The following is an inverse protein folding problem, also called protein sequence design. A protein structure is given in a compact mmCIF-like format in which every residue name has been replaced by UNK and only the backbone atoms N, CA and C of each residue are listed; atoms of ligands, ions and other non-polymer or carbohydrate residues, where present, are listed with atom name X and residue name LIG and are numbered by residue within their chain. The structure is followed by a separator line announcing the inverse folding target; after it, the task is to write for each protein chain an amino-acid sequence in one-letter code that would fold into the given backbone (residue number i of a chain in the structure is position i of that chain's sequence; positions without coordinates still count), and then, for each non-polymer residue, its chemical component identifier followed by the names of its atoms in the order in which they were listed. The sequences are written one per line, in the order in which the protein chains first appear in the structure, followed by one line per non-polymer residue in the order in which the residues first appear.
data_IF_042179917740
#
_entry.id   IF_042179917740
#
_cell.length_a   1.000
_cell.length_b   1.000
_cell.length_c   1.000
_cell.angle_alpha   90.00
_cell.angle_beta   90.00
_cell.angle_gamma   90.00
#
_symmetry.space_group_name_H-M   'P 1'
#
loop_
_entity.id
_entity.type
_entity.pdbx_description
1 polymer ?
#
# COMPACT_ATOMS: atom_id res chain seq x y z
N UNK A 1 7.42 -19.87 19.62
CA UNK A 1 7.34 -19.03 18.46
C UNK A 1 5.98 -19.57 17.79
N UNK A 2 4.74 -18.76 17.92
CA UNK A 2 3.67 -18.70 17.05
C UNK A 2 3.96 -18.87 15.62
N UNK A 3 3.91 -19.79 14.84
CA UNK A 3 3.97 -19.70 13.15
C UNK A 3 2.88 -18.49 13.07
N UNK A 4 3.32 -17.68 12.30
CA UNK A 4 1.76 -16.78 11.77
C UNK A 4 1.28 -17.47 10.72
N UNK A 5 -0.27 -17.75 10.99
CA UNK A 5 -1.13 -18.34 10.03
C UNK A 5 -1.32 -17.64 9.28
N UNK A 6 -1.22 -18.49 8.16
CA UNK A 6 -1.78 -18.02 6.41
C UNK A 6 -3.46 -17.99 6.73
N UNK A 7 -4.09 -16.98 5.85
CA UNK A 7 -5.72 -16.74 6.55
C UNK A 7 -6.03 -16.98 4.99
N UNK A 8 -5.08 -16.21 3.91
CA UNK A 8 -5.78 -15.80 2.52
C UNK A 8 -4.08 -16.00 1.41
N UNK A 9 -4.53 -17.29 0.58
CA UNK A 9 -3.43 -17.18 -0.58
C UNK A 9 -4.12 -17.05 -1.63
N UNK A 10 -3.24 -16.94 -3.05
CA UNK A 10 -3.16 -16.28 -4.37
C UNK A 10 -3.82 -15.12 -4.25
N UNK A 11 -3.05 -14.41 -3.62
CA UNK A 11 -3.36 -12.63 -3.33
C UNK A 11 -2.37 -12.10 -4.48
N UNK A 12 -1.43 -12.12 -5.32
CA UNK A 12 -0.18 -11.65 -6.04
C UNK A 12 -1.13 -11.31 -7.47
N UNK A 13 -1.34 -10.43 -7.86
CA UNK A 13 -2.07 -9.69 -8.93
C UNK A 13 -3.28 -9.56 -8.61
N UNK A 14 -3.94 -9.55 -7.10
CA UNK A 14 -5.16 -8.73 -7.09
C UNK A 14 -5.29 -7.56 -7.41
N UNK A 15 -6.59 -7.11 -7.60
CA UNK A 15 -6.58 -5.92 -8.03
C UNK A 15 -6.81 -5.11 -7.12
N UNK A 16 -6.85 -4.22 -6.30
CA UNK A 16 -7.42 -3.17 -5.70
C UNK A 16 -7.55 -1.64 -5.65
N UNK A 17 -8.02 -0.94 -4.97
CA UNK A 17 -7.74 0.15 -4.84
C UNK A 17 -8.72 0.64 -3.48
N UNK A 18 -7.72 2.44 -3.16
CA UNK A 18 -8.11 3.17 -1.58
C UNK A 18 -8.34 4.69 -1.82
N UNK A 19 -9.43 4.97 -1.13
CA UNK A 19 -9.80 6.49 -0.61
C UNK A 19 -9.14 6.25 0.95
N UNK A 20 -8.13 7.07 0.73
CA UNK A 20 -7.37 7.80 1.68
C UNK A 20 -7.75 9.50 1.80
N UNK A 21 -8.89 9.53 3.06
CA UNK A 21 -9.35 10.58 3.69
C UNK A 21 -8.81 11.28 4.38
N UNK A 22 -8.06 12.63 4.60
CA UNK A 22 -7.67 13.11 5.79
C UNK A 22 -7.93 13.82 6.49
N UNK A 23 -8.58 13.80 7.82
CA UNK A 23 -9.46 15.00 8.62
C UNK A 23 -8.19 15.93 9.85
N UNK A 24 -8.56 16.81 9.67
CA UNK A 24 -7.99 17.96 10.46
C UNK A 24 -8.78 17.70 12.06
N UNK A 25 -8.44 17.81 13.31
CA UNK A 25 -9.84 17.86 14.41
C UNK A 25 -8.67 18.90 15.69
N UNK A 26 -8.61 19.64 15.22
CA UNK A 26 -8.22 20.83 16.12
C UNK A 26 -6.12 20.65 15.70
N UNK A 27 -5.70 20.02 16.71
CA UNK A 27 -3.64 20.33 16.61
C UNK A 27 -3.39 18.50 15.66
N UNK A 28 -4.81 17.81 15.73
CA UNK A 28 -4.54 16.54 15.53
C UNK A 28 -4.69 15.93 13.92
N UNK A 29 -3.98 15.67 13.09
CA UNK A 29 -3.71 15.22 11.81
C UNK A 29 -4.27 13.56 11.47
N UNK A 30 -5.51 13.43 11.25
CA UNK A 30 -5.59 11.65 10.67
C UNK A 30 -6.19 11.37 9.49
N UNK A 31 -5.82 10.23 8.83
CA UNK A 31 -5.55 9.65 7.81
C UNK A 31 -6.87 8.36 7.64
N UNK A 32 -8.03 8.35 7.29
CA UNK A 32 -8.79 6.78 7.28
C UNK A 32 -8.44 6.35 6.02
N UNK A 33 -7.80 5.15 5.43
CA UNK A 33 -7.84 4.54 4.45
C UNK A 33 -9.37 3.52 4.32
N UNK A 34 -10.07 3.86 3.39
CA UNK A 34 -10.97 3.18 2.54
C UNK A 34 -10.19 2.26 1.61
N UNK A 35 -10.77 0.75 1.28
CA UNK A 35 -10.29 -0.01 0.62
C UNK A 35 -11.05 -0.83 0.18
N UNK A 36 -10.73 -1.67 -1.22
CA UNK A 36 -11.74 -2.68 -1.74
C UNK A 36 -11.18 -4.12 -1.58
N UNK A 37 -9.77 -4.20 -0.85
CA UNK A 37 -9.51 -5.70 0.02
C UNK A 37 -10.38 -6.82 -0.18
N UNK A 38 -10.70 -7.72 -0.57
CA UNK A 38 -11.37 -9.01 0.45
C UNK A 38 -12.86 -8.19 -0.01
N UNK A 39 -13.54 -7.40 -0.54
CA UNK A 39 -14.42 -7.10 -1.04
C UNK A 39 -14.88 -7.26 -2.52
N UNK A 40 -14.09 -6.41 -3.26
CA UNK A 40 -14.35 -6.63 -4.86
C UNK A 40 -12.78 -6.11 -5.39
N UNK A 41 -12.80 -6.58 -6.46
CA UNK A 41 -11.07 -6.16 -7.29
C UNK A 41 -11.31 -5.27 -7.74
N UNK A 42 -12.07 -3.42 -7.48
CA UNK A 42 -12.20 -2.50 -7.24
C UNK A 42 -12.16 -1.84 -9.49
N UNK A 43 -13.67 -2.17 -9.34
CA UNK A 43 -14.01 -2.34 -11.00
C UNK A 43 -13.65 -1.21 -11.60
N UNK A 44 -13.32 -1.03 -12.91
CA UNK A 44 -12.62 0.07 -13.43
C UNK A 44 -13.57 1.45 -14.00
N UNK A 45 -14.90 0.26 -14.47
CA UNK A 45 -16.15 1.48 -14.45
C UNK A 45 -16.44 1.54 -13.33
N UNK A 46 -16.20 1.68 -11.97
CA UNK A 46 -16.71 2.34 -10.77
C UNK A 46 -15.57 2.92 -10.37
N UNK A 47 -14.24 2.85 -10.28
CA UNK A 47 -13.20 3.53 -9.66
C UNK A 47 -12.98 4.85 -11.07
N UNK A 48 -13.34 4.94 -12.09
CA UNK A 48 -13.28 6.09 -12.53
C UNK A 48 -14.16 6.91 -12.58
N UNK A 49 -15.01 6.76 -11.72
CA UNK A 49 -16.32 7.44 -11.45
C UNK A 49 -16.17 8.60 -9.98
N UNK A 50 -14.82 7.75 -9.66
CA UNK A 50 -14.88 8.85 -8.19
C UNK A 50 -14.01 10.25 -8.40
N UNK A 51 -15.07 11.11 -7.62
CA UNK A 51 -14.44 12.25 -7.53
C UNK A 51 -13.71 12.53 -6.10
N UNK A 52 -12.60 13.34 -6.16
CA UNK A 52 -11.75 13.02 -5.00
C UNK A 52 -12.25 14.43 -4.08
N UNK A 53 -12.74 15.62 -5.04
CA UNK A 53 -12.93 16.61 -4.29
C UNK A 53 -15.04 16.45 -3.99
N UNK A 54 -15.83 15.62 -4.38
CA UNK A 54 -17.16 15.43 -4.18
C UNK A 54 -16.48 14.72 -2.75
N UNK A 55 -16.11 13.26 -3.01
CA UNK A 55 -15.87 13.06 -1.91
C UNK A 55 -15.65 13.53 -0.62
N UNK A 56 -14.30 14.52 -1.03
CA UNK A 56 -13.79 15.38 0.58
C UNK A 56 -14.63 15.91 0.96
N UNK A 57 -15.79 16.82 -0.21
CA UNK A 57 -17.60 17.73 0.60
C UNK A 57 -18.04 16.36 1.29
N UNK A 58 -18.37 15.41 0.81
CA UNK A 58 -18.93 14.13 1.38
C UNK A 58 -18.55 13.70 2.97
N UNK A 59 -17.27 13.70 2.73
CA UNK A 59 -17.08 13.49 4.04
C UNK A 59 -16.93 14.61 5.16
N UNK A 60 -16.87 15.48 4.91
CA UNK A 60 -16.24 16.95 5.51
C UNK A 60 -14.67 16.61 5.76
N UNK A 61 -13.85 16.18 5.15
CA UNK A 61 -12.27 15.81 5.40
C UNK A 61 -11.83 16.61 4.67
N UNK A 62 -10.69 17.14 5.03
CA UNK A 62 -9.81 18.42 4.90
C UNK A 62 -9.56 18.14 2.93
N UNK A 63 -9.17 16.81 2.83
CA UNK A 63 -8.33 16.41 1.23
C UNK A 63 -8.81 14.90 1.64
N UNK A 64 -9.08 14.73 -0.06
CA UNK A 64 -9.00 12.99 -0.21
C UNK A 64 -7.78 12.63 -1.16
N UNK A 65 -6.97 11.67 -1.50
CA UNK A 65 -6.18 10.94 -1.96
C UNK A 65 -7.14 9.81 -2.45
N UNK A 66 -7.80 9.97 -4.21
CA UNK A 66 -7.63 8.25 -4.35
C UNK A 66 -6.09 7.48 -4.68
N UNK A 67 -5.86 6.42 -4.00
CA UNK A 67 -4.53 5.73 -4.10
C UNK A 67 -4.56 4.51 -5.12
N UNK A 68 -4.43 4.47 -5.91
CA UNK A 68 -4.84 3.39 -6.66
C UNK A 68 -6.02 3.66 -7.87
N UNK A 69 -6.10 2.42 -8.78
CA UNK A 69 -6.01 1.32 -8.71
C UNK A 69 -4.62 0.29 -8.11
N UNK A 70 -4.24 -0.19 -7.76
CA UNK A 70 -2.96 -1.06 -7.53
C UNK A 70 -2.85 -2.69 -7.95
N UNK A 71 -2.16 -3.30 -7.95
CA UNK A 71 -1.93 -5.09 -7.75
C UNK A 71 -1.12 -5.54 -6.86
N UNK A 72 -1.39 -6.03 -5.74
CA UNK A 72 -0.81 -7.02 -4.97
C UNK A 72 0.34 -7.41 -5.35
N UNK A 73 1.83 -7.54 -4.90
CA UNK A 73 2.99 -8.59 -5.07
C UNK A 73 3.03 -9.44 -3.98
N UNK A 74 2.33 -9.55 -2.81
CA UNK A 74 2.55 -10.32 -1.65
C UNK A 74 1.37 -11.75 -2.58
N UNK A 75 1.98 -12.69 -1.80
CA UNK A 75 1.17 -14.36 -2.37
C UNK A 75 0.18 -14.82 -1.28
N UNK A 76 0.55 -13.86 0.18
CA UNK A 76 -0.56 -14.57 0.81
C UNK A 76 -0.74 -13.16 1.89
N UNK A 77 -2.11 -13.69 2.93
CA UNK A 77 -1.90 -12.69 4.29
C UNK A 77 -2.60 -13.39 5.39
N UNK A 78 -1.92 -13.11 6.41
CA UNK A 78 -2.25 -13.84 7.55
C UNK A 78 -2.57 -13.03 8.73
N UNK A 79 -2.46 -13.20 10.17
CA UNK A 79 -3.32 -12.46 10.77
C UNK A 79 -3.13 -10.57 10.90
N UNK A 80 -4.35 -10.46 11.25
CA UNK A 80 -4.31 -8.63 11.49
C UNK A 80 -4.25 -8.50 12.83
N UNK A 81 -3.46 -8.04 13.96
CA UNK A 81 -3.68 -7.59 14.59
C UNK A 81 -3.94 -5.82 15.53
N UNK A 82 -4.04 -4.92 14.64
CA UNK A 82 -4.57 -3.89 14.85
C UNK A 82 -5.69 -3.72 14.38
N UNK A 83 -7.07 -4.42 14.58
CA UNK A 83 -8.12 -3.83 13.89
C UNK A 83 -8.63 -2.26 13.82
N UNK A 84 -8.56 -1.90 12.89
CA UNK A 84 -9.53 -0.83 12.88
C UNK A 84 -11.20 -0.72 12.61
N UNK A 85 -11.81 -0.06 13.33
CA UNK A 85 -13.23 -0.37 13.28
C UNK A 85 -13.71 -0.66 12.03
N UNK A 86 -14.73 -1.56 11.55
CA UNK A 86 -14.86 -1.65 9.98
C UNK A 86 -15.78 -0.88 9.54
N UNK A 87 -15.65 0.48 9.48
CA UNK A 87 -16.46 1.22 8.71
C UNK A 87 -16.79 1.04 6.97
N UNK A 88 -18.03 -0.04 6.38
CA UNK A 88 -18.27 0.56 4.96
C UNK A 88 -18.77 1.26 4.85
N UNK A 89 -18.09 1.94 3.39
CA UNK A 89 -18.81 3.01 2.69
C UNK A 89 -18.99 2.61 1.11
N UNK A 90 -19.65 3.10 0.39
CA UNK A 90 -19.88 3.05 -1.08
C UNK A 90 -19.10 4.25 -1.78
N UNK A 91 -18.85 4.30 -2.39
CA UNK A 91 -18.36 5.73 -3.15
C UNK A 91 -18.84 5.49 -4.76
N UNK A 92 -19.65 6.24 -5.11
CA UNK A 92 -20.66 5.52 -6.56
C UNK A 92 -20.41 4.98 -6.70
N UNK A 93 -21.28 3.70 -5.63
CA UNK A 93 -21.25 2.30 -6.13
C UNK A 93 -20.20 1.72 -6.04
N UNK A 94 -19.23 1.89 -5.65
CA UNK A 94 -18.29 1.66 -5.21
C UNK A 94 -17.33 0.93 -3.41
N UNK A 95 -18.07 -0.13 -3.07
CA UNK A 95 -17.81 -0.61 -1.78
C UNK A 95 -16.72 -0.69 -1.55
N UNK A 96 -16.71 0.00 0.04
CA UNK A 96 -14.88 -0.13 0.69
C UNK A 96 -15.04 -0.17 2.18
N UNK A 97 -14.12 -0.73 3.17
CA UNK A 97 -13.97 -0.67 3.75
C UNK A 97 -13.04 0.12 4.59
N UNK A 98 -13.03 0.86 5.38
CA UNK A 98 -11.93 1.56 6.28
C UNK A 98 -10.75 0.40 7.12
N UNK A 99 -10.14 0.06 6.50
CA UNK A 99 -8.92 -0.60 6.71
C UNK A 99 -7.72 -0.17 6.90
N UNK A 100 -7.46 0.63 7.39
CA UNK A 100 -6.58 1.45 8.24
C UNK A 100 -6.31 3.12 8.84
N UNK A 101 -6.21 3.26 9.91
CA UNK A 101 -6.30 4.50 10.45
C UNK A 101 -4.46 5.62 10.18
N UNK A 102 -4.31 6.31 10.05
CA UNK A 102 -3.00 6.82 10.14
C UNK A 102 -2.98 8.27 10.82
N UNK A 103 -2.02 8.19 11.68
CA UNK A 103 -1.47 9.63 12.73
C UNK A 103 -0.70 9.46 11.77
N UNK A 104 -0.77 11.15 11.84
CA UNK A 104 0.10 12.01 11.63
C UNK A 104 0.90 13.34 13.15
N UNK A 105 2.49 12.46 13.25
CA UNK A 105 2.80 13.94 14.28
C UNK A 105 2.88 15.05 14.02
N UNK A 106 2.68 15.88 14.90
CA UNK A 106 2.54 17.24 14.40
C UNK A 106 3.81 17.96 13.68
N UNK A 107 3.10 18.60 12.98
CA UNK A 107 4.06 19.28 11.61
C UNK A 107 4.63 18.05 10.50
N UNK A 108 4.16 17.11 10.81
CA UNK A 108 4.02 15.87 9.36
C UNK A 108 3.48 16.50 8.33
N UNK A 109 3.80 16.59 7.28
CA UNK A 109 2.65 16.32 5.72
C UNK A 109 1.80 15.42 5.76
N UNK A 110 0.24 15.06 5.77
CA UNK A 110 -0.38 14.25 5.25
C UNK A 110 -0.77 13.95 3.94
N UNK A 111 0.68 14.74 2.93
CA UNK A 111 0.68 14.42 1.73
C UNK A 111 2.21 13.29 1.14
N UNK A 112 1.99 11.97 0.64
CA UNK A 112 3.55 11.34 0.32
C UNK A 112 3.75 11.88 -0.43
N UNK A 113 5.21 12.10 -0.73
CA UNK A 113 6.51 12.52 -1.40
C UNK A 113 7.42 10.84 -1.57
N UNK A 114 7.69 10.72 -3.39
CA UNK A 114 8.59 10.02 -3.45
C UNK A 114 9.84 9.69 -2.56
N UNK A 115 9.86 7.92 -1.85
CA UNK A 115 10.94 7.67 -1.19
C UNK A 115 11.56 8.35 0.01
N UNK A 116 9.75 8.86 0.47
CA UNK A 116 9.68 9.65 2.05
C UNK A 116 9.15 8.03 2.78
N UNK A 117 9.85 8.04 3.94
CA UNK A 117 9.51 6.67 4.75
C UNK A 117 8.08 7.17 5.40
N UNK A 118 7.28 6.31 5.55
CA UNK A 118 5.93 6.00 6.19
C UNK A 118 5.90 5.18 7.11
N UNK A 119 5.84 5.54 8.43
CA UNK A 119 5.49 4.48 9.64
C UNK A 119 3.70 4.38 9.55
N UNK A 120 3.38 2.92 9.90
CA UNK A 120 1.81 2.40 9.68
C UNK A 120 1.88 1.41 10.64
N UNK A 121 0.62 2.39 11.48
CA UNK A 121 -0.28 1.26 12.18
C UNK A 121 -0.67 0.05 11.52
N UNK A 122 -0.37 -0.83 10.92
CA UNK A 122 -1.40 -1.88 10.08
C UNK A 122 -1.51 -2.79 10.90
N UNK A 123 -0.45 -3.60 11.39
CA UNK A 123 -0.29 -4.84 12.59
C UNK A 123 -0.78 -6.32 11.68
N UNK A 124 -0.12 -6.34 10.13
CA UNK A 124 -0.59 -7.86 9.75
C UNK A 124 0.96 -8.31 8.85
N UNK A 125 0.52 -9.72 8.55
CA UNK A 125 1.61 -11.12 8.16
C UNK A 125 1.28 -10.86 6.41
N UNK A 126 2.17 -10.49 6.22
CA UNK A 126 2.37 -10.96 4.70
C UNK A 126 3.67 -12.39 4.18
N UNK A 127 2.91 -12.96 3.00
CA UNK A 127 3.47 -13.65 2.57
C UNK A 127 3.92 -13.50 1.22
N UNK A 128 5.14 -14.04 1.04
CA UNK A 128 5.88 -14.32 -0.33
C UNK A 128 6.61 -15.34 -0.59
N UNK A 129 6.08 -16.20 -1.71
CA UNK A 129 6.18 -17.66 -1.54
C UNK A 129 7.30 -17.92 -2.23
N UNK A 130 8.21 -19.00 -1.86
CA UNK A 130 9.46 -19.76 -2.25
C UNK A 130 9.35 -19.80 -3.66
N UNK A 131 10.21 -18.98 -4.49
CA UNK A 131 9.81 -19.07 -6.22
C UNK A 131 9.39 -17.72 -6.67
N UNK A 132 8.71 -17.12 -5.80
CA UNK A 132 8.64 -15.72 -6.29
C UNK A 132 9.45 -14.70 -6.73
N UNK A 133 9.20 -13.89 -7.58
CA UNK A 133 9.99 -12.79 -8.10
C UNK A 133 9.62 -11.76 -7.19
N UNK A 134 10.65 -11.29 -6.27
CA UNK A 134 10.67 -9.60 -5.48
C UNK A 134 11.01 -8.62 -6.15
N UNK A 135 10.53 -7.62 -5.99
CA UNK A 135 11.24 -6.07 -6.59
C UNK A 135 11.45 -4.96 -5.22
N UNK A 136 12.73 -5.04 -5.09
CA UNK A 136 13.65 -4.05 -4.15
C UNK A 136 13.76 -2.74 -4.42
N UNK A 137 13.37 -2.10 -3.71
CA UNK A 137 14.43 -0.54 -3.75
C UNK A 137 15.09 -0.68 -2.33
N UNK A 138 16.53 -0.53 -2.52
CA UNK A 138 17.72 -0.98 -1.94
C UNK A 138 17.89 0.67 -1.45
N UNK A 139 18.06 1.38 -0.06
CA UNK A 139 18.36 2.54 0.18
C UNK A 139 20.16 2.93 0.16
N UNK A 140 20.51 3.69 0.58
CA UNK A 140 22.42 4.34 0.68
C UNK A 140 22.53 3.45 1.70
N UNK A 141 21.77 2.88 2.79
CA UNK A 141 22.65 1.82 3.52
C UNK A 141 22.54 0.34 3.31
N UNK A 142 21.81 0.50 2.40
CA UNK A 142 21.64 -1.45 1.43
C UNK A 142 20.19 -2.22 2.51
N UNK A 143 19.26 -1.32 2.69
CA UNK A 143 18.27 -1.73 3.69
C UNK A 143 17.34 -1.78 2.02
N UNK A 144 16.83 -2.95 2.13
CA UNK A 144 15.88 -3.40 1.26
C UNK A 144 14.15 -3.45 1.53
N UNK A 145 13.81 -2.56 0.68
CA UNK A 145 12.42 -2.53 0.99
C UNK A 145 11.75 -3.39 -0.51
N UNK A 146 11.04 -4.30 -0.25
CA UNK A 146 9.89 -5.25 -0.88
C UNK A 146 8.79 -4.85 -1.63
N UNK A 147 8.07 -4.80 -2.62
CA UNK A 147 7.33 -4.08 -3.35
C UNK A 147 6.43 -4.66 -2.80
N UNK A 148 5.37 -4.05 -2.64
CA UNK A 148 4.26 -4.88 -1.72
C UNK A 148 3.22 -4.65 -2.93
N UNK A 149 2.80 -3.63 -3.75
CA UNK A 149 2.06 -3.07 -4.98
C UNK A 149 2.46 -2.54 -5.77
N UNK A 150 2.19 -3.02 -6.88
CA UNK A 150 2.34 -1.53 -8.17
C UNK A 150 1.36 -0.81 -8.25
N UNK A 151 1.38 0.43 -8.91
CA UNK A 151 0.07 1.17 -9.51
C UNK A 151 -0.21 1.15 -10.37
N UNK A 152 -1.16 1.36 -11.04
CA UNK A 152 -1.33 1.59 -12.71
C UNK A 152 -2.44 3.06 -13.25
N UNK A 153 -2.37 3.99 -11.84
CA UNK A 153 -2.79 5.21 -12.35
C UNK A 153 -2.11 6.05 -12.53
N UNK A 154 -0.68 6.13 -12.25
CA UNK A 154 0.52 6.96 -12.61
C UNK A 154 0.79 6.69 -14.41
N UNK A 155 0.98 5.41 -14.58
CA UNK A 155 1.88 4.60 -15.79
C UNK A 155 0.32 3.56 -15.97
N UNK A 156 -0.33 3.85 -16.99
CA UNK A 156 -1.14 2.49 -17.49
C UNK A 156 -0.44 1.40 -17.96
N UNK A 157 0.85 1.52 -18.48
CA UNK A 157 1.64 0.59 -19.21
C UNK A 157 2.91 -0.47 -18.15
N UNK A 158 2.69 0.21 -16.44
CA UNK A 158 2.92 -0.57 -15.99
C UNK A 158 2.06 -2.25 -15.78
N UNK A 159 2.98 -3.38 -15.90
CA UNK A 159 2.21 -4.54 -15.78
C UNK A 159 3.29 -5.47 -15.04
N UNK A 160 3.24 -6.68 -14.14
CA UNK A 160 3.91 -7.25 -13.24
C UNK A 160 5.50 -7.78 -14.17
N UNK A 161 4.73 -8.03 -15.42
CA UNK A 161 5.91 -8.07 -16.58
C UNK A 161 6.91 -6.96 -16.66
N UNK A 162 6.49 -6.26 -16.96
CA UNK A 162 7.45 -4.66 -16.79
C UNK A 162 8.47 -4.39 -15.70
N UNK A 163 7.85 -4.94 -14.17
CA UNK A 163 8.75 -4.67 -13.06
C UNK A 163 9.78 -4.61 -13.14
N UNK A 164 10.51 -5.88 -13.76
CA UNK A 164 11.82 -6.70 -13.99
C UNK A 164 12.60 -5.00 -14.59
N UNK A 165 12.04 -4.13 -15.51
CA UNK A 165 13.06 -3.25 -15.90
C UNK A 165 12.72 -1.90 -15.22
N UNK A 166 11.62 -1.48 -14.37
CA UNK A 166 11.50 -0.34 -13.62
C UNK A 166 12.29 0.34 -12.71
N UNK A 167 13.56 -0.20 -12.83
CA UNK A 167 14.64 0.63 -12.16
C UNK A 167 15.15 1.50 -13.52
N UNK A 168 15.34 1.15 -14.73
CA UNK A 168 15.60 1.88 -15.74
C UNK A 168 14.85 3.22 -15.73
N UNK A 169 13.79 3.13 -15.28
CA UNK A 169 12.60 4.24 -15.18
C UNK A 169 12.70 5.51 -14.13
N UNK A 170 13.09 5.06 -13.22
CA UNK A 170 12.65 5.42 -11.75
C UNK A 170 14.27 6.70 -11.72
N UNK A 171 13.59 7.67 -10.99
CA UNK A 171 14.56 8.97 -10.42
C UNK A 171 14.72 8.23 -9.18
N UNK A 172 16.09 8.04 -9.03
CA UNK A 172 16.16 7.21 -7.33
C UNK A 172 16.94 8.57 -6.81
N UNK A 173 16.77 8.19 -5.71
CA UNK A 173 17.87 9.29 -4.70
C UNK A 173 18.99 9.02 -4.76
N UNK A 174 20.09 9.78 -4.70
CA UNK A 174 21.33 9.45 -4.52
C UNK A 174 21.76 7.96 -3.56
N UNK A 175 21.88 7.25 -4.03
CA UNK A 175 22.94 6.03 -3.43
C UNK A 175 21.73 4.55 -3.50
N UNK A 176 20.50 4.86 -3.60
CA UNK A 176 19.31 4.03 -3.98
C UNK A 176 19.53 3.69 -5.25
N UNK A 177 19.39 2.08 -5.32
CA UNK A 177 19.20 1.08 -6.06
C UNK A 177 17.78 0.28 -6.29
N UNK A 178 17.54 -0.21 -7.25
CA UNK A 178 16.57 -1.17 -8.12
C UNK A 178 17.20 -2.22 -8.87
N UNK A 179 16.19 -3.46 -7.66
CA UNK A 179 16.66 -4.85 -7.92
C UNK A 179 15.09 -5.88 -8.49
N UNK A 180 15.53 -6.61 -9.01
CA UNK A 180 14.75 -7.65 -8.36
C UNK A 180 15.22 -9.41 -8.46
N UNK A 181 15.08 -10.27 -7.33
CA UNK A 181 15.76 -11.18 -7.66
C UNK A 181 14.49 -12.28 -7.32
N UNK A 182 14.48 -13.99 -7.31
CA UNK A 182 13.50 -14.67 -6.69
C UNK A 182 13.92 -15.26 -5.56
N UNK A 183 12.70 -15.62 -4.92
CA UNK A 183 13.11 -16.01 -3.52
C UNK A 183 13.07 -17.27 -3.36
N UNK A 184 14.66 -17.77 -2.37
CA UNK A 184 14.65 -18.66 -2.51
C UNK A 184 13.90 -19.81 -1.08
N UNK A 185 13.54 -18.87 -0.47
CA UNK A 185 12.58 -19.03 1.02
C UNK A 185 11.55 -18.10 1.14
N UNK A 186 10.59 -18.94 1.84
CA UNK A 186 9.59 -17.80 2.03
C UNK A 186 9.39 -16.66 2.62
N UNK A 187 9.20 -15.14 1.48
CA UNK A 187 9.57 -14.21 2.48
C UNK A 187 8.24 -13.53 3.85
N UNK A 188 8.01 -13.81 5.16
CA UNK A 188 7.45 -13.32 5.81
C UNK A 188 7.93 -11.60 6.18
N UNK A 189 6.55 -10.92 5.78
CA UNK A 189 6.90 -9.82 6.28
C UNK A 189 5.70 -9.45 7.47
N UNK A 190 6.36 -9.54 9.00
CA UNK A 190 5.48 -9.44 10.43
C UNK A 190 5.34 -8.45 10.76
N UNK A 191 4.18 -7.20 10.68
CA UNK A 191 4.29 -6.33 11.54
C UNK A 191 3.33 -6.18 12.93
N UNK A 192 3.40 -7.13 12.71
CA UNK A 192 2.23 -7.63 14.44
C UNK A 192 2.78 -6.83 15.86
N UNK A 193 4.00 -6.39 16.11
CA UNK A 193 4.57 -5.82 17.03
C UNK A 193 5.55 -4.89 16.89
N UNK A 194 5.31 -3.95 15.88
CA UNK A 194 6.09 -2.59 15.27
C UNK A 194 4.53 -1.76 14.00
N UNK A 195 5.42 -0.82 13.41
CA UNK A 195 4.69 -0.05 13.01
C UNK A 195 5.69 -0.53 12.53
N UNK A 196 4.49 -0.47 10.27
CA UNK A 196 5.17 -1.13 9.50
C UNK A 196 5.66 0.29 8.70
N UNK A 197 7.12 0.22 8.41
CA UNK A 197 7.75 1.14 7.69
C UNK A 197 7.46 0.92 5.67
N UNK A 198 6.97 1.88 4.98
CA UNK A 198 6.54 1.93 4.02
C UNK A 198 6.97 3.31 3.30
N UNK A 199 7.58 2.85 1.83
CA UNK A 199 7.95 3.73 0.66
C UNK A 199 7.09 3.58 -0.37
N UNK A 200 6.80 4.93 -1.14
CA UNK A 200 6.23 5.02 -2.25
C UNK A 200 7.57 5.01 -3.63
N UNK A 201 7.38 5.31 -4.83
CA UNK A 201 8.32 5.63 -5.52
C UNK A 201 7.78 6.99 -6.65
N UNK A 202 7.71 7.61 -7.83
CA UNK A 202 7.16 8.36 -8.56
C UNK A 202 5.92 7.92 -9.11
N UNK A 203 5.63 6.76 -9.77
CA UNK A 203 4.79 6.17 -10.42
C UNK A 203 3.91 5.45 -9.22
N UNK A 204 3.95 6.01 -7.72
CA UNK A 204 3.05 5.41 -6.50
C UNK A 204 3.38 3.57 -6.44
N UNK A 205 4.04 3.18 -6.81
CA UNK A 205 4.56 1.88 -6.58
C UNK A 205 4.81 1.46 -4.89
N UNK A 206 4.18 0.49 -4.29
CA UNK A 206 4.43 0.86 -2.79
C UNK A 206 5.47 -0.36 -2.26
N UNK A 207 6.44 -0.06 -1.27
CA UNK A 207 7.14 -0.94 -0.84
C UNK A 207 7.34 -1.19 0.48
N UNK A 208 7.69 -2.11 1.49
CA UNK A 208 7.21 -2.50 2.82
C UNK A 208 8.61 -2.89 2.99
N UNK A 209 9.12 -2.65 4.11
CA UNK A 209 10.59 -3.44 5.32
C UNK A 209 9.98 -4.69 5.25
N UNK A 210 10.82 -5.48 5.00
CA UNK A 210 10.65 -6.94 6.08
C UNK A 210 11.45 -6.56 7.34
N UNK A 211 10.98 -7.19 8.05
CA UNK A 211 11.78 -6.97 9.06
C UNK A 211 12.80 -8.29 9.54
#
# INVERSE_FOLDING_TARGET
MSTQQRLNTNMRGVRYGEVVAVFIKGDTVQAEVYGTQMLNDCPAELWDTLDAAEITKELGAFAVKLNGPRHWMLDGLGSKVAPVEPVIRDFNGLTMRRIAVIEFEPGQKPTTSPYELRSVNRGAVWFFDKGSVVYELVDADGVAYVMQAYCISVDPATSQDTLASLGERLTLPEGWSYRSRILEEELVVDTTDHMATVVQDEFENTYTLPY
#
